data_IF_292017029983
#
_entry.id   IF_292017029983
#
_cell.length_a   1.000
_cell.length_b   1.000
_cell.length_c   1.000
_cell.angle_alpha   90.00
_cell.angle_beta   90.00
_cell.angle_gamma   90.00
#
_symmetry.space_group_name_H-M   'P 1'
#
loop_
_entity.id
_entity.type
_entity.pdbx_description
1 polymer ?
#
# COMPACT_ATOMS: atom_id res chain seq x y z
N UNK A 1 10.53 44.78 -1.24
CA UNK A 1 10.82 43.10 -0.69
C UNK A 1 9.45 42.29 -0.94
N UNK A 2 9.25 41.65 -2.37
CA UNK A 2 8.40 40.78 -2.58
C UNK A 2 8.13 39.41 -1.78
N UNK A 3 7.49 39.05 -1.01
CA UNK A 3 7.33 37.66 -0.71
C UNK A 3 7.28 36.48 -1.68
N UNK A 4 8.03 35.81 -1.80
CA UNK A 4 7.93 34.28 -2.90
C UNK A 4 6.84 33.32 -2.07
N UNK A 5 5.78 32.92 -2.92
CA UNK A 5 4.55 32.33 -2.40
C UNK A 5 5.35 30.44 -1.83
N UNK A 6 5.14 30.15 -0.71
CA UNK A 6 4.78 28.51 -0.13
C UNK A 6 4.67 27.63 -0.94
N UNK A 7 5.15 26.86 -1.77
CA UNK A 7 4.37 25.83 -2.56
C UNK A 7 4.26 24.48 -1.40
N UNK A 8 2.79 24.01 -1.22
CA UNK A 8 2.02 23.44 -0.64
C UNK A 8 2.40 22.00 -0.30
N UNK A 9 3.56 21.44 -1.11
CA UNK A 9 3.91 19.89 -1.24
C UNK A 9 3.26 19.24 -2.19
N UNK A 10 2.48 19.58 -2.36
CA UNK A 10 1.52 18.42 -3.05
C UNK A 10 1.86 17.95 -4.55
N UNK A 11 2.58 17.37 -4.90
CA UNK A 11 2.75 16.28 -6.00
C UNK A 11 1.31 16.16 -6.92
N UNK A 12 0.70 17.06 -7.48
CA UNK A 12 -0.43 16.70 -8.30
C UNK A 12 0.30 15.31 -9.37
N UNK A 13 -0.56 14.59 -9.51
CA UNK A 13 -0.03 13.31 -10.19
C UNK A 13 -0.14 13.83 -12.08
N UNK A 14 0.78 13.79 -12.69
CA UNK A 14 0.87 14.25 -13.88
C UNK A 14 -0.80 13.40 -15.07
N UNK A 15 -1.09 14.28 -15.59
CA UNK A 15 -3.08 14.54 -16.15
C UNK A 15 -3.43 13.32 -16.68
N UNK A 16 -1.94 12.32 -17.48
CA UNK A 16 -1.88 11.05 -18.31
C UNK A 16 -2.09 10.04 -17.41
N UNK A 17 -1.98 9.91 -16.64
CA UNK A 17 -1.82 8.08 -15.37
C UNK A 17 -3.06 7.58 -15.39
N UNK A 18 -4.44 8.50 -15.46
CA UNK A 18 -5.58 8.25 -15.48
C UNK A 18 -6.40 7.34 -16.54
N UNK A 19 -5.80 7.89 -17.68
CA UNK A 19 -6.62 7.18 -19.06
C UNK A 19 -5.55 6.20 -19.38
N UNK A 20 -4.36 5.40 -19.24
CA UNK A 20 -4.08 4.44 -19.84
C UNK A 20 -4.55 3.32 -19.12
N UNK A 21 -4.98 2.16 -20.37
CA UNK A 21 -5.11 0.61 -19.83
C UNK A 21 -4.27 0.22 -19.10
N UNK A 22 -4.33 -0.22 -17.59
CA UNK A 22 -3.40 -0.75 -16.82
C UNK A 22 -2.71 -1.99 -18.19
N UNK A 23 -1.35 -1.62 -17.86
CA UNK A 23 -0.70 -2.30 -19.02
C UNK A 23 -0.12 -3.36 -18.03
N UNK A 24 -0.05 -4.25 -18.44
CA UNK A 24 0.03 -5.55 -17.99
C UNK A 24 1.49 -6.32 -17.32
N UNK A 25 1.84 -5.63 -16.05
CA UNK A 25 2.84 -5.51 -14.96
C UNK A 25 3.45 -6.90 -15.75
N UNK A 26 3.89 -7.06 -16.72
CA UNK A 26 5.24 -8.01 -17.15
C UNK A 26 6.63 -7.96 -16.16
N UNK A 27 6.58 -8.67 -15.09
CA UNK A 27 7.72 -8.53 -14.60
C UNK A 27 9.13 -9.08 -15.48
N UNK A 28 9.63 -7.66 -15.92
CA UNK A 28 11.12 -7.39 -16.41
C UNK A 28 11.85 -6.98 -15.17
N UNK A 29 12.50 -7.82 -15.16
CA UNK A 29 13.66 -7.55 -13.97
C UNK A 29 14.67 -5.99 -14.20
N UNK A 30 14.18 -4.94 -13.91
CA UNK A 30 14.92 -3.74 -14.53
C UNK A 30 16.09 -3.27 -14.28
N UNK A 31 16.76 -4.09 -13.60
CA UNK A 31 18.25 -3.83 -13.36
C UNK A 31 19.05 -5.41 -13.57
N UNK A 32 19.81 -5.44 -14.80
CA UNK A 32 20.40 -6.85 -15.49
C UNK A 32 20.95 -7.30 -14.34
N UNK A 33 21.86 -7.19 -13.86
CA UNK A 33 22.58 -7.52 -12.60
C UNK A 33 22.16 -6.99 -11.07
N UNK A 34 21.24 -6.70 -10.71
CA UNK A 34 21.15 -6.14 -9.33
C UNK A 34 20.41 -7.75 -8.48
N UNK A 35 21.02 -7.88 -7.12
CA UNK A 35 20.85 -9.27 -6.65
C UNK A 35 20.15 -8.73 -5.35
N UNK A 36 19.46 -8.97 -4.63
CA UNK A 36 18.74 -8.67 -3.59
C UNK A 36 20.00 -8.81 -2.56
N UNK A 37 19.47 -8.41 -1.18
CA UNK A 37 20.21 -8.48 0.13
C UNK A 37 19.82 -9.99 0.64
N UNK A 38 20.76 -10.23 1.25
CA UNK A 38 20.45 -11.59 1.76
C UNK A 38 19.55 -11.81 2.92
N UNK A 39 18.77 -12.70 3.19
CA UNK A 39 17.68 -12.55 4.31
C UNK A 39 18.50 -12.41 6.08
N UNK A 40 17.64 -11.64 6.48
CA UNK A 40 18.21 -11.03 7.79
C UNK A 40 19.54 -10.19 7.60
N UNK A 41 19.72 -9.39 6.75
CA UNK A 41 20.57 -8.26 6.53
C UNK A 41 20.08 -7.13 6.92
N UNK A 42 20.97 -6.74 7.31
CA UNK A 42 20.18 -5.01 7.59
C UNK A 42 20.02 -4.32 6.17
N UNK A 43 18.98 -3.62 5.77
CA UNK A 43 18.64 -2.77 4.60
C UNK A 43 17.09 -2.69 4.46
N UNK A 44 16.74 -1.95 3.39
CA UNK A 44 14.72 -1.95 3.30
C UNK A 44 14.43 -3.07 3.41
N UNK A 45 13.23 -3.11 4.29
CA UNK A 45 12.53 -4.57 4.92
C UNK A 45 11.21 -4.59 4.18
N UNK A 46 10.40 -2.98 3.80
CA UNK A 46 9.35 -2.77 2.97
C UNK A 46 9.39 -0.85 3.36
N UNK A 47 8.35 -1.12 1.86
CA UNK A 47 7.89 0.30 1.99
C UNK A 47 6.40 0.70 1.99
N UNK A 48 5.44 1.73 2.84
CA UNK A 48 4.36 1.61 2.78
C UNK A 48 3.98 2.65 2.23
N UNK A 49 2.78 2.48 1.12
CA UNK A 49 1.76 3.30 0.21
C UNK A 49 0.23 3.52 0.91
N UNK A 50 -0.28 4.83 1.36
CA UNK A 50 -1.43 5.39 2.16
C UNK A 50 -2.29 5.32 0.88
N UNK A 51 -3.85 4.25 0.85
CA UNK A 51 -4.61 5.01 -0.08
C UNK A 51 -5.55 5.68 0.84
N UNK A 52 -6.32 6.37 0.35
CA UNK A 52 -7.40 7.43 0.81
C UNK A 52 -8.45 6.74 1.84
N UNK A 53 -8.92 5.85 1.24
CA UNK A 53 -9.59 4.82 1.89
C UNK A 53 -10.04 3.26 1.92
N UNK A 54 -10.43 2.84 2.12
CA UNK A 54 -11.02 1.08 2.18
C UNK A 54 -11.25 1.14 0.56
N UNK A 55 -11.80 1.63 -0.02
CA UNK A 55 -12.37 1.33 -1.67
C UNK A 55 -11.14 1.42 -2.55
N UNK A 56 -10.05 2.77 -2.35
CA UNK A 56 -9.34 2.63 -3.26
C UNK A 56 -8.63 1.72 -2.90
N UNK A 57 -8.02 1.03 -1.42
CA UNK A 57 -7.14 0.07 -1.44
C UNK A 57 -7.68 -1.30 -2.01
N UNK A 58 -9.46 -1.43 -2.00
CA UNK A 58 -9.97 -2.15 -2.50
C UNK A 58 -9.83 -2.40 -3.96
N UNK A 59 -9.44 -1.52 -4.66
CA UNK A 59 -9.60 -1.43 -6.01
C UNK A 59 -8.36 -1.60 -6.63
N UNK A 60 -7.21 -1.19 -5.92
CA UNK A 60 -5.76 -1.73 -5.73
C UNK A 60 -5.51 -3.23 -5.84
N UNK A 61 -6.35 -3.83 -4.79
CA UNK A 61 -6.25 -5.08 -4.37
C UNK A 61 -7.04 -6.04 -5.37
N UNK A 62 -7.57 -5.31 -6.23
CA UNK A 62 -8.58 -5.97 -7.34
C UNK A 62 -7.59 -6.18 -8.88
N UNK A 63 -7.36 -5.23 -8.84
CA UNK A 63 -6.26 -4.58 -9.90
C UNK A 63 -5.13 -6.02 -9.86
N UNK A 64 -4.48 -6.14 -8.70
CA UNK A 64 -3.51 -7.64 -8.67
C UNK A 64 -4.20 -8.63 -8.85
N UNK A 65 -5.32 -8.97 -8.01
CA UNK A 65 -5.78 -10.11 -8.63
C UNK A 65 -6.60 -10.57 -9.70
N UNK A 66 -6.46 -9.25 -10.45
CA UNK A 66 -7.21 -9.64 -11.87
C UNK A 66 -5.96 -10.11 -13.22
N UNK A 67 -4.58 -9.64 -12.68
CA UNK A 67 -3.47 -9.86 -13.46
C UNK A 67 -2.94 -10.98 -12.27
N UNK A 68 -3.43 -11.74 -11.82
CA UNK A 68 -2.93 -12.80 -10.99
C UNK A 68 -1.45 -12.55 -10.80
N UNK A 69 -1.27 -11.22 -9.74
CA UNK A 69 0.03 -11.04 -8.73
C UNK A 69 -0.34 -11.42 -7.55
N UNK A 70 1.09 -12.09 -6.77
CA UNK A 70 0.78 -12.68 -5.78
C UNK A 70 0.86 -11.62 -4.83
N UNK A 71 -0.07 -12.10 -3.64
CA UNK A 71 -0.47 -11.33 -2.33
C UNK A 71 0.40 -12.50 -1.48
N UNK A 72 1.22 -11.56 -0.84
CA UNK A 72 1.91 -12.79 0.82
C UNK A 72 0.91 -12.41 1.73
N UNK A 73 0.07 -11.47 2.39
CA UNK A 73 -0.47 -11.23 3.39
C UNK A 73 -1.75 -10.08 3.25
N UNK A 74 -2.27 -9.86 4.61
CA UNK A 74 -3.60 -9.31 4.64
C UNK A 74 -3.57 -9.12 6.57
N UNK A 75 -3.58 -8.13 6.82
CA UNK A 75 -3.41 -7.67 8.20
C UNK A 75 -4.34 -6.61 8.63
N UNK A 76 -4.76 -7.08 9.48
CA UNK A 76 -5.85 -5.62 10.29
C UNK A 76 -4.99 -5.16 11.78
N UNK A 77 -4.31 -4.15 11.82
CA UNK A 77 -4.00 -3.96 12.48
C UNK A 77 -4.75 -2.92 13.84
N UNK A 78 -5.87 -2.96 14.11
CA UNK A 78 -6.82 -1.92 14.43
C UNK A 78 -7.11 -0.90 13.61
N UNK A 79 -5.92 0.20 13.78
CA UNK A 79 -5.99 1.43 13.46
C UNK A 79 -5.83 1.89 11.55
N UNK A 80 -5.10 0.39 11.21
CA UNK A 80 -4.77 0.35 9.72
C UNK A 80 -5.39 -0.52 9.40
N UNK A 81 -5.57 -0.95 7.97
CA UNK A 81 -5.34 -2.18 7.23
C UNK A 81 -4.44 -2.53 6.12
N UNK A 82 -3.86 -3.36 6.07
CA UNK A 82 -2.47 -3.60 5.26
C UNK A 82 -2.69 -4.54 4.16
N UNK A 83 -2.11 -4.44 3.05
CA UNK A 83 -2.11 -5.64 2.31
C UNK A 83 -0.39 -5.69 1.94
N UNK A 84 0.00 -6.91 1.82
CA UNK A 84 1.77 -6.72 1.67
C UNK A 84 2.01 -7.55 0.84
N UNK A 85 3.09 -7.47 -0.25
CA UNK A 85 2.99 -8.13 -1.42
C UNK A 85 4.93 -7.51 -1.93
N UNK A 86 5.25 -8.62 -2.75
CA UNK A 86 6.64 -8.14 -3.22
C UNK A 86 6.50 -7.47 -4.74
N UNK A 87 7.33 -6.66 -4.94
CA UNK A 87 7.69 -6.17 -6.56
C UNK A 87 8.61 -7.02 -7.28
N UNK A 88 8.83 -6.67 -8.08
CA UNK A 88 9.73 -7.95 -9.34
C UNK A 88 11.24 -8.23 -9.06
N UNK A 89 11.40 -6.76 -8.45
CA UNK A 89 13.03 -7.07 -7.78
C UNK A 89 12.45 -7.18 -6.49
N UNK A 90 11.64 -7.90 -5.88
CA UNK A 90 11.08 -8.48 -4.43
C UNK A 90 11.91 -7.38 -3.38
N UNK A 91 11.31 -5.90 -4.08
CA UNK A 91 11.20 -5.12 -2.64
C UNK A 91 10.15 -5.55 -1.93
N UNK A 92 9.56 -5.52 -0.56
CA UNK A 92 8.69 -5.75 0.02
C UNK A 92 7.71 -4.16 0.12
N UNK A 93 6.55 -4.70 0.05
CA UNK A 93 5.70 -3.62 -0.68
C UNK A 93 4.13 -3.36 0.19
N UNK A 94 4.03 -2.68 1.67
CA UNK A 94 2.90 -2.58 2.25
C UNK A 94 1.93 -1.41 1.31
N UNK A 95 0.61 -1.61 1.20
CA UNK A 95 -0.19 -1.08 0.91
C UNK A 95 -1.05 -0.93 2.13
N UNK A 96 -2.09 0.05 2.39
CA UNK A 96 -2.76 0.31 3.68
C UNK A 96 -3.52 1.75 3.17
N UNK A 97 -4.70 1.29 4.01
CA UNK A 97 -5.45 2.86 4.31
C UNK A 97 -5.74 3.24 5.95
N UNK A 98 -5.60 3.92 6.39
CA UNK A 98 -5.92 4.67 7.81
C UNK A 98 -7.44 4.66 8.12
N UNK A 99 -8.11 3.65 9.46
CA UNK A 99 -9.62 3.87 10.13
C UNK A 99 -9.30 5.47 10.10
N UNK A 100 -10.68 5.74 10.68
CA UNK A 100 -11.19 6.94 11.37
C UNK A 100 -10.16 7.27 12.44
N UNK A 101 -9.46 7.87 12.75
CA UNK A 101 -8.77 8.30 14.15
C UNK A 101 -8.97 8.11 15.40
N UNK A 102 -10.41 8.11 15.62
CA UNK A 102 -11.20 8.13 16.97
C UNK A 102 -11.72 6.56 16.90
N UNK A 103 -11.03 5.90 16.41
CA UNK A 103 -11.23 3.97 16.41
C UNK A 103 -9.73 3.39 16.70
N UNK A 104 -8.35 4.01 16.51
CA UNK A 104 -7.56 3.30 16.81
C UNK A 104 -7.42 3.65 18.67
N UNK A 105 -8.13 4.04 19.69
CA UNK A 105 -8.03 4.11 20.45
C UNK A 105 -8.89 3.40 21.21
N UNK A 106 -8.56 2.91 22.87
CA UNK A 106 -9.65 2.55 23.64
C UNK A 106 -10.31 3.27 24.41
N UNK A 107 -11.52 3.28 25.05
CA UNK A 107 -12.05 4.37 26.05
C UNK A 107 -11.17 4.79 27.18
N UNK A 108 -10.18 3.72 27.34
CA UNK A 108 -9.14 4.24 28.38
C UNK A 108 -8.04 5.27 27.96
N UNK A 109 -8.27 5.17 26.08
CA UNK A 109 -6.76 6.18 25.97
C UNK A 109 -5.58 5.48 25.55
N UNK A 110 -5.82 3.85 25.86
CA UNK A 110 -4.26 3.29 24.93
C UNK A 110 -4.79 2.62 23.81
N UNK A 111 -3.30 2.56 22.42
CA UNK A 111 -3.58 2.62 21.30
C UNK A 111 -4.61 1.13 21.20
N UNK A 112 -5.39 0.73 20.56
CA UNK A 112 -5.84 -0.70 20.44
C UNK A 112 -3.86 -1.07 19.00
N UNK A 113 -3.92 -2.49 19.82
CA UNK A 113 -2.96 -2.87 18.81
C UNK A 113 -3.36 -4.22 18.67
N UNK A 114 -3.22 -4.70 17.18
CA UNK A 114 -3.18 -5.84 17.05
C UNK A 114 -2.73 -5.97 15.72
N UNK A 115 -3.18 -7.55 15.25
CA UNK A 115 -2.71 -8.43 14.20
C UNK A 115 -2.96 -9.40 13.83
N UNK A 116 -3.96 -9.01 12.77
CA UNK A 116 -5.69 -10.52 12.47
C UNK A 116 -5.07 -10.33 11.02
N UNK A 117 -4.93 -11.33 11.07
CA UNK A 117 -4.77 -12.04 9.10
C UNK A 117 -6.16 -12.42 8.65
N UNK A 118 -6.18 -11.50 7.40
CA UNK A 118 -7.79 -11.54 6.93
C UNK A 118 -7.68 -11.92 5.29
N UNK A 119 -8.30 -12.34 4.61
CA UNK A 119 -8.61 -12.76 3.39
C UNK A 119 -8.49 -11.35 2.29
N UNK A 120 -7.70 -11.26 1.71
CA UNK A 120 -7.74 -9.88 0.82
C UNK A 120 -8.43 -9.78 -0.12
N UNK A 121 -9.66 -10.88 -0.33
CA UNK A 121 -10.79 -10.68 -1.33
C UNK A 121 -11.73 -10.05 -0.27
N UNK A 122 -11.62 -9.82 1.01
CA UNK A 122 -12.93 -8.86 1.92
C UNK A 122 -12.80 -7.67 1.62
N UNK A 123 -11.54 -7.21 0.97
CA UNK A 123 -11.44 -5.53 0.38
C UNK A 123 -12.43 -5.29 -0.45
N UNK A 124 -12.71 -6.44 -1.64
CA UNK A 124 -13.69 -5.92 -2.90
C UNK A 124 -14.92 -5.62 -2.76
N UNK A 125 -15.46 -6.58 -1.50
CA UNK A 125 -17.30 -6.29 -1.05
C UNK A 125 -17.21 -4.66 -0.30
N UNK A 126 -18.14 -4.36 -0.94
CA UNK A 126 -18.46 -2.93 -0.54
C UNK A 126 -19.25 -2.89 1.23
N UNK A 127 -19.48 -3.99 1.54
CA UNK A 127 -20.03 -4.42 2.87
C UNK A 127 -18.95 -3.28 3.77
N UNK A 128 -19.75 -2.78 4.81
CA UNK A 128 -19.89 -1.57 6.13
C UNK A 128 -19.91 -1.85 7.33
#
# INVERSE_FOLDING_TARGET
MRASPRHDGRIAPPRDWVSRPATRCNAQPTAEDGTQPPSGHTGLHHFAIVYPDREALGNAVRSLLEHDYPIDSAEDHAGTVSVYLHDPDGNGIEMYYDRPREIWFEETGLLRLQRESFDPRDLLSSEA
#
